data_IF_776577693924
#
_entry.id   IF_776577693924
#
_cell.length_a   1.000
_cell.length_b   1.000
_cell.length_c   1.000
_cell.angle_alpha   90.00
_cell.angle_beta   90.00
_cell.angle_gamma   90.00
#
_symmetry.space_group_name_H-M   'P 1'
#
loop_
_entity.id
_entity.type
_entity.pdbx_description
1 polymer ?
#
# COMPACT_ATOMS: atom_id res chain seq x y z
N UNK A 1 4.83 -4.31 -15.26
CA UNK A 1 6.03 -4.59 -15.18
C UNK A 1 6.58 -3.62 -14.52
N UNK A 2 7.83 -4.29 -13.66
CA UNK A 2 8.33 -3.09 -12.53
C UNK A 2 9.99 -3.30 -13.06
N UNK A 3 10.20 -4.26 -14.24
CA UNK A 3 11.72 -4.99 -13.98
C UNK A 3 12.28 -6.08 -13.51
N UNK A 4 11.42 -6.46 -12.51
CA UNK A 4 11.75 -7.49 -11.99
C UNK A 4 12.61 -8.00 -12.25
N UNK A 5 13.69 -8.93 -11.81
CA UNK A 5 14.65 -9.46 -12.61
C UNK A 5 16.20 -9.66 -13.73
N UNK A 6 15.72 -7.83 -13.79
CA UNK A 6 16.74 -7.32 -15.13
C UNK A 6 18.21 -7.74 -14.27
N UNK A 7 18.54 -7.18 -13.06
CA UNK A 7 19.98 -7.31 -12.47
C UNK A 7 20.54 -8.73 -12.01
N UNK A 8 19.00 -9.76 -11.56
CA UNK A 8 19.27 -10.92 -11.31
C UNK A 8 19.44 -11.78 -12.01
N UNK A 9 18.22 -12.10 -13.10
CA UNK A 9 18.21 -12.84 -14.23
C UNK A 9 18.71 -12.37 -15.69
N UNK A 10 18.80 -11.49 -15.69
CA UNK A 10 19.07 -10.99 -16.90
C UNK A 10 17.66 -10.64 -17.83
N UNK A 11 16.04 -10.78 -17.24
CA UNK A 11 15.21 -10.58 -17.88
C UNK A 11 14.16 -10.37 -17.25
N UNK A 12 13.30 -9.58 -17.71
CA UNK A 12 11.98 -8.82 -17.08
C UNK A 12 11.05 -9.61 -17.00
N UNK A 13 10.55 -10.08 -15.61
CA UNK A 13 9.30 -10.79 -15.00
C UNK A 13 8.32 -10.29 -14.26
N UNK A 14 7.51 -10.26 -13.91
CA UNK A 14 6.55 -10.54 -12.87
C UNK A 14 6.66 -10.67 -12.10
N UNK A 15 6.26 -9.54 -10.79
CA UNK A 15 6.02 -10.27 -9.56
C UNK A 15 6.06 -11.34 -9.12
N UNK A 16 5.30 -12.38 -9.64
CA UNK A 16 4.69 -13.49 -9.43
C UNK A 16 5.84 -14.57 -9.91
N UNK A 17 6.58 -14.37 -10.63
CA UNK A 17 7.50 -15.02 -12.00
C UNK A 17 8.72 -14.98 -11.25
N UNK A 18 9.20 -13.93 -10.96
CA UNK A 18 10.12 -13.36 -9.88
C UNK A 18 10.15 -14.26 -8.29
N UNK A 19 8.94 -14.13 -8.09
CA UNK A 19 9.55 -15.02 -6.85
C UNK A 19 9.41 -16.74 -6.55
N UNK A 20 9.22 -16.89 -8.18
CA UNK A 20 8.74 -18.30 -8.01
C UNK A 20 10.02 -19.02 -8.42
N UNK A 21 10.87 -18.16 -9.38
CA UNK A 21 12.31 -18.55 -9.57
C UNK A 21 13.13 -18.37 -8.01
N UNK A 22 12.75 -17.81 -7.13
CA UNK A 22 13.46 -17.96 -5.75
C UNK A 22 12.91 -18.79 -5.15
N UNK A 23 11.76 -18.82 -4.98
CA UNK A 23 11.46 -20.37 -4.49
C UNK A 23 11.55 -22.08 -5.08
N UNK A 24 11.59 -21.81 -6.57
CA UNK A 24 12.32 -23.13 -6.88
C UNK A 24 13.93 -23.02 -6.00
N UNK A 25 14.78 -22.06 -5.83
CA UNK A 25 15.54 -22.27 -5.33
C UNK A 25 16.05 -22.41 -3.74
N UNK A 26 14.84 -22.21 -3.72
CA UNK A 26 14.86 -22.61 -1.99
C UNK A 26 14.44 -23.80 -1.67
N UNK A 27 13.47 -24.87 -2.70
CA UNK A 27 13.84 -25.99 -3.18
C UNK A 27 14.73 -26.76 -3.47
N UNK A 28 14.98 -26.67 -4.11
CA UNK A 28 16.27 -27.31 -4.88
C UNK A 28 17.55 -27.58 -3.64
N UNK A 29 17.61 -26.09 -2.93
CA UNK A 29 18.61 -26.34 -1.78
C UNK A 29 18.23 -27.45 -0.60
N UNK A 30 17.40 -27.81 -1.02
CA UNK A 30 16.52 -28.37 0.45
C UNK A 30 16.24 -27.03 1.73
N UNK A 31 16.20 -25.98 1.82
CA UNK A 31 15.87 -25.29 2.89
C UNK A 31 14.43 -25.48 3.41
N UNK A 32 14.71 -26.35 4.47
CA UNK A 32 13.06 -26.28 5.24
C UNK A 32 12.23 -24.66 5.35
N UNK A 33 10.98 -24.39 5.10
CA UNK A 33 10.13 -23.53 5.38
C UNK A 33 8.80 -24.24 6.12
N UNK A 34 8.27 -23.09 6.61
CA UNK A 34 6.95 -23.30 7.30
C UNK A 34 5.70 -22.28 6.28
N UNK A 35 4.57 -22.80 5.79
CA UNK A 35 4.30 -21.96 4.96
C UNK A 35 2.59 -22.40 6.27
N UNK A 36 1.73 -20.84 5.75
CA UNK A 36 0.56 -20.51 6.78
C UNK A 36 1.08 -20.71 8.46
N UNK A 37 2.54 -19.90 8.78
CA UNK A 37 2.75 -19.53 10.27
C UNK A 37 3.36 -18.63 10.02
N UNK A 38 2.78 -18.21 11.18
CA UNK A 38 2.45 -16.32 12.03
C UNK A 38 3.73 -16.48 13.17
N UNK A 39 4.92 -16.25 13.04
CA UNK A 39 5.61 -15.17 14.40
C UNK A 39 4.96 -14.37 15.12
N UNK A 40 5.07 -14.75 16.28
CA UNK A 40 4.44 -14.57 17.59
C UNK A 40 5.08 -13.37 18.04
N UNK A 41 6.84 -13.64 18.52
CA UNK A 41 7.13 -12.68 19.21
C UNK A 41 8.81 -13.62 18.71
N UNK A 42 9.82 -12.92 19.00
CA UNK A 42 11.27 -12.97 18.61
C UNK A 42 12.00 -12.13 19.92
N UNK A 43 12.76 -13.03 20.91
CA UNK A 43 13.16 -12.97 21.83
C UNK A 43 14.58 -12.21 21.69
N UNK A 44 15.31 -11.17 22.72
CA UNK A 44 16.75 -11.03 22.45
C UNK A 44 17.84 -11.88 22.26
N UNK A 45 17.64 -13.28 22.95
CA UNK A 45 18.24 -14.46 22.72
C UNK A 45 17.71 -15.13 21.03
N UNK A 46 17.36 -14.25 20.63
CA UNK A 46 16.98 -15.44 18.96
C UNK A 46 16.15 -16.08 19.16
N UNK A 47 15.22 -16.60 20.16
CA UNK A 47 14.24 -17.44 19.90
C UNK A 47 13.04 -16.84 19.45
N UNK A 48 12.72 -17.68 18.46
CA UNK A 48 11.37 -17.26 17.98
C UNK A 48 10.42 -17.99 18.18
N UNK A 49 9.50 -17.40 18.61
CA UNK A 49 7.78 -18.14 18.80
C UNK A 49 7.09 -17.91 17.39
N UNK A 50 6.63 -19.13 17.01
CA UNK A 50 5.74 -19.13 15.95
C UNK A 50 4.77 -19.69 16.09
N UNK A 51 3.51 -19.83 15.02
CA UNK A 51 2.23 -20.81 15.33
C UNK A 51 1.83 -21.03 14.16
N UNK A 52 1.44 -22.19 14.26
CA UNK A 52 0.43 -23.05 12.94
C UNK A 52 -0.56 -23.72 13.40
N UNK A 53 -1.65 -24.04 12.39
CA UNK A 53 -2.47 -25.07 12.53
C UNK A 53 -2.45 -26.47 12.83
N UNK A 54 -0.73 -26.82 12.73
CA UNK A 54 -0.32 -28.04 12.33
C UNK A 54 0.43 -28.33 13.41
N UNK A 55 1.00 -27.52 13.95
CA UNK A 55 2.26 -27.73 15.01
C UNK A 55 1.74 -27.38 16.19
N UNK A 56 0.73 -26.35 16.02
CA UNK A 56 0.27 -25.37 17.58
C UNK A 56 1.56 -24.44 17.45
N UNK A 57 1.73 -24.52 18.57
CA UNK A 57 2.50 -22.74 19.25
C UNK A 57 3.93 -23.56 19.72
N UNK A 58 5.00 -23.09 18.79
CA UNK A 58 6.36 -23.50 18.51
C UNK A 58 7.39 -22.69 18.83
N UNK A 59 8.84 -22.61 19.26
CA UNK A 59 9.91 -21.92 19.25
C UNK A 59 11.21 -22.43 18.83
N UNK A 60 11.79 -22.26 18.36
CA UNK A 60 13.03 -22.27 17.20
C UNK A 60 14.05 -21.18 17.76
N UNK A 61 15.09 -22.05 18.25
CA UNK A 61 16.77 -21.12 18.33
C UNK A 61 17.01 -21.23 17.49
N UNK A 62 17.48 -19.74 17.06
CA UNK A 62 18.13 -19.02 15.94
C UNK A 62 19.56 -18.53 16.18
N UNK A 63 20.31 -18.49 15.36
CA UNK A 63 21.67 -18.29 15.55
C UNK A 63 21.73 -16.66 14.62
N UNK A 64 20.90 -16.25 13.79
CA UNK A 64 20.82 -15.16 13.33
C UNK A 64 19.01 -15.60 13.08
N UNK A 65 18.69 -13.90 13.11
CA UNK A 65 17.37 -13.52 12.28
C UNK A 65 17.40 -12.63 10.92
N UNK A 66 16.91 -13.13 9.82
CA UNK A 66 16.33 -12.34 8.75
C UNK A 66 15.00 -11.78 8.59
N UNK A 67 14.31 -10.52 9.37
CA UNK A 67 13.09 -9.63 8.91
C UNK A 67 12.96 -9.29 7.88
N UNK A 68 12.40 -10.03 6.99
CA UNK A 68 12.01 -9.61 5.32
C UNK A 68 10.24 -9.78 5.41
N UNK A 69 9.12 -9.45 6.42
CA UNK A 69 8.18 -9.20 6.70
C UNK A 69 7.62 -8.01 5.95
N UNK A 70 8.01 -6.57 5.25
CA UNK A 70 7.53 -6.07 4.56
C UNK A 70 7.02 -4.67 5.16
N UNK A 71 6.14 -4.10 5.33
CA UNK A 71 5.33 -2.67 6.02
C UNK A 71 3.32 -3.26 5.61
N UNK A 72 3.00 -2.36 6.52
CA UNK A 72 1.62 -1.88 6.35
C UNK A 72 1.60 -0.45 5.88
N UNK A 73 0.24 -0.04 5.18
CA UNK A 73 -0.17 1.00 4.78
C UNK A 73 -0.77 1.41 5.82
N UNK A 74 -0.84 3.06 5.66
CA UNK A 74 -1.40 4.19 6.19
C UNK A 74 -3.04 4.09 6.18
N UNK A 75 -4.03 3.42 7.19
CA UNK A 75 -5.62 3.37 7.20
C UNK A 75 -5.84 4.73 6.95
N UNK A 76 -6.97 5.42 6.79
CA UNK A 76 -7.81 6.27 7.15
C UNK A 76 -7.84 6.82 8.32
N UNK A 77 -7.52 6.07 9.61
CA UNK A 77 -7.58 6.02 10.72
C UNK A 77 -6.47 6.63 11.28
N UNK A 78 -5.34 5.99 10.70
CA UNK A 78 -4.16 6.53 10.81
C UNK A 78 -3.62 8.04 10.59
N UNK A 79 -4.52 8.40 9.63
CA UNK A 79 -4.48 9.78 8.97
C UNK A 79 -5.12 10.75 9.06
N UNK A 80 -6.25 10.29 10.05
CA UNK A 80 -7.12 11.29 10.70
C UNK A 80 -8.13 12.12 9.37
N UNK A 81 -8.94 11.32 8.63
CA UNK A 81 -8.64 11.86 7.56
C UNK A 81 -10.64 12.40 8.22
N UNK A 82 -11.33 13.38 8.15
CA UNK A 82 -12.31 13.90 8.23
C UNK A 82 -13.22 13.00 7.89
N UNK A 83 -14.46 13.46 8.20
CA UNK A 83 -16.07 12.92 7.40
C UNK A 83 -16.22 11.51 8.04
N UNK A 84 -17.21 11.07 7.06
CA UNK A 84 -17.78 9.53 7.65
C UNK A 84 -17.35 8.30 7.27
N UNK A 85 -17.55 6.81 7.71
CA UNK A 85 -16.54 5.99 7.75
C UNK A 85 -16.96 5.10 6.64
N UNK A 86 -18.18 4.93 5.88
CA UNK A 86 -18.62 4.15 5.47
C UNK A 86 -17.50 2.94 4.66
N UNK A 87 -17.88 1.92 3.23
CA UNK A 87 -17.63 1.12 2.92
C UNK A 87 -16.88 2.40 1.55
N UNK A 88 -16.16 1.10 1.11
CA UNK A 88 -15.82 1.75 0.02
C UNK A 88 -14.05 3.00 -0.07
N UNK A 89 -13.69 2.69 1.34
CA UNK A 89 -12.61 3.41 1.23
C UNK A 89 -11.58 2.39 1.88
N UNK A 90 -10.76 2.44 0.85
CA UNK A 90 -9.12 1.46 0.90
C UNK A 90 -7.80 1.50 0.49
N UNK A 91 -7.00 1.52 1.56
CA UNK A 91 -5.57 1.55 0.74
C UNK A 91 -5.32 0.93 -0.70
N UNK A 92 -4.57 1.95 -0.77
CA UNK A 92 -4.07 1.33 -2.48
C UNK A 92 -3.68 -0.21 -2.90
N UNK A 93 -3.01 -0.64 -1.69
CA UNK A 93 -2.32 -1.66 -1.74
C UNK A 93 -3.40 -3.16 -1.60
N UNK A 94 -4.45 -2.55 -0.64
CA UNK A 94 -5.73 -3.26 -0.50
C UNK A 94 -6.48 -3.44 -1.25
N UNK A 95 -6.93 -2.57 -2.53
CA UNK A 95 -7.39 -2.72 -3.87
C UNK A 95 -6.60 -3.38 -4.98
N UNK A 96 -5.15 -2.96 -4.74
CA UNK A 96 -4.70 -4.16 -5.98
C UNK A 96 -4.98 -5.37 -5.26
N UNK A 97 -4.60 -5.84 -4.43
CA UNK A 97 -4.82 -7.14 -4.12
C UNK A 97 -6.24 -7.74 -4.70
N UNK A 98 -7.37 -6.48 -4.30
CA UNK A 98 -8.85 -7.66 -4.66
C UNK A 98 -8.74 -7.49 -6.15
N UNK A 99 -7.95 -6.57 -6.66
CA UNK A 99 -8.44 -6.73 -8.27
C UNK A 99 -6.89 -7.50 -8.62
N UNK A 100 -5.73 -7.91 -8.47
CA UNK A 100 -5.20 -8.39 -9.16
C UNK A 100 -5.43 -10.29 -8.54
N UNK A 101 -5.34 -10.42 -7.33
CA UNK A 101 -5.50 -11.65 -6.92
C UNK A 101 -6.86 -11.96 -6.89
N UNK A 102 -7.84 -11.80 -6.32
CA UNK A 102 -9.70 -12.05 -6.09
C UNK A 102 -10.39 -11.73 -6.89
N UNK A 103 -9.55 -10.83 -8.20
CA UNK A 103 -10.94 -10.64 -9.22
C UNK A 103 -11.75 -9.92 -8.58
N UNK A 104 -12.01 -8.82 -7.66
CA UNK A 104 -13.18 -8.09 -7.09
C UNK A 104 -12.56 -6.56 -7.82
N UNK A 105 -13.52 -5.70 -8.18
CA UNK A 105 -13.37 -4.58 -8.28
C UNK A 105 -14.22 -3.89 -7.05
N UNK A 106 -13.21 -3.11 -6.90
CA UNK A 106 -13.21 -1.83 -5.22
C UNK A 106 -14.23 -1.31 -5.67
N UNK A 107 -14.63 -0.74 -6.78
CA UNK A 107 -15.55 0.37 -7.10
C UNK A 107 -15.49 0.98 -8.26
N UNK A 108 -16.89 2.05 -8.89
CA UNK A 108 -16.03 2.08 -10.19
C UNK A 108 -16.27 4.02 -10.54
N UNK A 109 -16.27 4.76 -9.50
CA UNK A 109 -16.02 6.13 -9.48
C UNK A 109 -14.61 6.33 -8.52
N UNK A 110 -13.59 6.45 -8.61
CA UNK A 110 -12.12 6.58 -7.82
C UNK A 110 -11.92 7.83 -7.88
N UNK A 111 -11.63 8.26 -6.46
CA UNK A 111 -10.31 9.01 -5.76
C UNK A 111 -9.00 8.42 -5.17
N UNK A 112 -8.20 9.38 -5.70
CA UNK A 112 -7.51 8.09 -4.95
C UNK A 112 -6.58 9.59 -4.30
N UNK A 113 -6.16 8.97 -2.70
CA UNK A 113 -5.53 10.17 -2.28
C UNK A 113 -3.66 9.76 -1.54
N UNK A 114 -2.74 10.63 -2.68
CA UNK A 114 -1.59 9.88 -2.36
C UNK A 114 -0.94 9.91 -4.04
N UNK A 115 -0.07 10.31 -4.32
CA UNK A 115 0.93 10.12 -5.56
C UNK A 115 2.16 9.21 -5.99
N UNK A 116 2.21 8.55 -4.50
CA UNK A 116 3.04 7.08 -4.13
C UNK A 116 3.42 6.50 -5.69
N UNK A 117 4.39 5.54 -5.87
CA UNK A 117 3.62 4.79 -7.50
C UNK A 117 2.82 3.63 -7.17
N UNK A 118 2.19 3.08 -5.71
CA UNK A 118 1.25 2.07 -5.81
C UNK A 118 -0.21 3.00 -6.14
N UNK A 119 -0.11 4.37 -5.66
CA UNK A 119 -1.13 4.81 -5.55
C UNK A 119 -1.49 5.36 -7.61
N UNK A 120 -0.60 5.73 -8.14
CA UNK A 120 -0.15 6.05 -9.69
C UNK A 120 -0.23 4.41 -10.48
N UNK A 121 0.10 3.18 -9.73
CA UNK A 121 -0.53 2.32 -10.70
C UNK A 121 -1.59 1.90 -10.45
N UNK A 122 -2.44 2.06 -9.42
CA UNK A 122 -3.69 1.70 -8.93
C UNK A 122 -4.62 2.56 -10.09
N UNK A 123 -4.50 4.43 -10.35
CA UNK A 123 -5.27 4.91 -11.04
C UNK A 123 -5.06 3.93 -12.53
N UNK A 124 -3.86 3.73 -13.32
CA UNK A 124 -4.17 3.16 -14.22
C UNK A 124 -4.21 1.68 -14.35
N UNK A 125 -4.51 0.89 -13.34
CA UNK A 125 -4.78 -0.43 -13.06
C UNK A 125 -6.79 -0.42 -12.65
N UNK A 126 -6.82 0.62 -12.09
CA UNK A 126 -8.40 0.52 -11.90
C UNK A 126 -9.45 1.25 -13.78
N UNK A 127 -8.22 2.01 -13.74
CA UNK A 127 -9.09 2.49 -15.37
C UNK A 127 -9.27 0.98 -16.52
N UNK A 128 -8.00 0.65 -16.46
CA UNK A 128 -7.90 -0.52 -17.16
C UNK A 128 -9.19 -1.42 -16.89
N UNK A 129 -9.46 -1.69 -16.40
CA UNK A 129 -10.57 -2.57 -15.48
C UNK A 129 -11.71 -1.98 -15.77
N UNK A 130 -12.07 -0.60 -16.63
CA UNK A 130 -12.91 0.24 -16.20
C UNK A 130 -13.93 0.67 -15.44
N UNK A 131 -12.94 1.62 -14.62
CA UNK A 131 -13.53 2.31 -13.34
C UNK A 131 -13.02 3.84 -13.96
N UNK A 132 -13.45 4.80 -13.52
CA UNK A 132 -13.41 5.81 -14.01
C UNK A 132 -12.43 6.49 -12.59
N UNK A 133 -11.38 6.79 -12.84
CA UNK A 133 -10.84 7.52 -11.58
C UNK A 133 -11.16 8.84 -12.21
N UNK A 134 -10.96 9.99 -11.24
CA UNK A 134 -11.83 11.53 -11.28
C UNK A 134 -10.48 12.36 -11.11
N UNK A 135 -9.65 12.20 -9.95
CA UNK A 135 -8.53 12.52 -9.62
C UNK A 135 -7.78 11.93 -8.87
N UNK A 136 -6.57 11.94 -8.74
CA UNK A 136 -5.24 12.02 -7.90
C UNK A 136 -4.87 13.20 -6.52
N UNK A 137 -5.11 13.48 -5.97
CA UNK A 137 -4.96 14.31 -4.75
C UNK A 137 -3.23 14.16 -3.98
N UNK A 138 -2.68 14.72 -4.30
CA UNK A 138 -1.12 14.85 -3.50
C UNK A 138 -0.89 15.95 -2.64
N UNK A 139 -0.54 15.74 -0.96
CA UNK A 139 -0.45 16.81 -0.12
C UNK A 139 1.00 17.24 -0.57
N UNK A 140 1.96 16.76 -1.21
CA UNK A 140 3.00 17.85 -1.34
C UNK A 140 2.74 18.66 -2.73
N UNK A 141 3.47 19.75 -3.15
CA UNK A 141 3.80 20.42 -4.38
C UNK A 141 4.51 19.65 -5.17
N UNK A 142 4.79 18.12 -5.53
CA UNK A 142 5.29 17.27 -6.04
C UNK A 142 4.96 15.94 -5.66
N UNK A 143 4.60 15.04 -7.05
CA UNK A 143 4.41 13.51 -6.99
C UNK A 143 5.91 12.87 -6.22
N UNK A 144 5.21 12.31 -5.24
CA UNK A 144 6.13 11.15 -4.53
C UNK A 144 6.67 9.61 -5.84
N UNK A 145 6.32 9.65 -7.01
CA UNK A 145 6.15 8.60 -7.79
C UNK A 145 7.43 8.75 -8.60
N UNK A 146 7.54 7.24 -9.39
CA UNK A 146 8.30 7.82 -10.43
C UNK A 146 8.22 8.59 -11.64
N UNK A 147 8.74 9.19 -12.25
CA UNK A 147 8.28 10.27 -13.24
C UNK A 147 7.61 9.10 -14.82
N UNK A 148 8.05 8.04 -14.92
CA UNK A 148 7.67 6.83 -15.48
C UNK A 148 6.19 6.61 -15.13
N UNK A 149 6.14 6.85 -14.21
CA UNK A 149 4.71 6.65 -13.74
C UNK A 149 3.53 7.24 -13.18
N UNK A 150 3.93 8.56 -13.15
CA UNK A 150 3.46 9.99 -13.99
C UNK A 150 3.12 9.92 -15.15
N UNK A 151 3.66 9.51 -16.22
CA UNK A 151 3.32 9.45 -17.38
C UNK A 151 2.62 8.36 -17.64
N UNK A 152 3.03 6.76 -17.88
CA UNK A 152 2.02 5.99 -17.98
C UNK A 152 0.77 5.55 -17.32
N UNK A 153 0.73 6.16 -16.02
CA UNK A 153 -0.76 5.79 -15.26
C UNK A 153 -1.73 7.21 -15.01
N UNK A 154 -1.08 8.07 -15.78
CA UNK A 154 -1.98 9.24 -15.15
C UNK A 154 -2.27 9.91 -16.40
N UNK A 155 -1.21 10.57 -17.26
CA UNK A 155 -0.97 11.70 -18.58
C UNK A 155 -1.73 10.23 -19.85
N UNK A 156 -1.26 9.31 -19.82
CA UNK A 156 -1.44 8.04 -20.91
C UNK A 156 -2.85 7.86 -20.59
N UNK A 157 -3.94 8.26 -19.46
CA UNK A 157 -4.99 8.03 -19.19
C UNK A 157 -6.09 9.29 -18.91
N UNK A 158 -5.19 10.91 -18.74
CA UNK A 158 -5.65 11.88 -19.07
C UNK A 158 -6.02 11.99 -17.67
N UNK A 159 -5.96 11.22 -16.34
CA UNK A 159 -6.38 11.37 -15.00
C UNK A 159 -5.70 12.97 -14.31
N UNK A 160 -6.34 13.23 -14.01
CA UNK A 160 -5.72 14.95 -13.41
C UNK A 160 -5.03 14.42 -12.02
N UNK A 161 -3.99 15.19 -12.03
CA UNK A 161 -2.73 15.11 -10.57
C UNK A 161 -3.73 16.55 -10.20
N UNK A 162 -3.70 16.55 -8.79
CA UNK A 162 -3.62 18.15 -7.79
C UNK A 162 -2.76 17.62 -6.74
N UNK A 163 -1.99 18.44 -7.40
CA UNK A 163 -0.89 18.74 -6.02
C UNK A 163 -0.63 19.57 -5.31
N UNK A 164 -0.16 19.80 -3.78
CA UNK A 164 -0.84 20.48 -2.50
C UNK A 164 -2.27 20.53 -2.27
N UNK A 165 -2.98 18.84 -2.39
CA UNK A 165 -4.02 19.15 -2.39
C UNK A 165 -4.38 17.75 -1.11
N UNK A 166 -5.48 17.98 -0.26
CA UNK A 166 -5.43 16.81 0.64
C UNK A 166 -7.02 16.69 0.61
N UNK A 167 -7.84 15.11 1.37
CA UNK A 167 -9.20 14.56 1.65
C UNK A 167 -8.93 15.53 2.79
N UNK A 168 -10.19 16.58 2.36
CA UNK A 168 -11.39 17.54 4.10
C UNK A 168 -12.41 16.79 4.49
N UNK A 169 -12.91 15.94 3.53
CA UNK A 169 -14.70 15.25 3.49
C UNK A 169 -14.57 13.81 3.36
N UNK A 170 -15.03 13.23 3.56
CA UNK A 170 -15.97 12.05 3.17
C UNK A 170 -17.55 12.05 3.38
N UNK A 171 -18.59 11.62 2.55
CA UNK A 171 -19.65 11.68 2.07
C UNK A 171 -20.11 10.27 2.16
N UNK A 172 -21.29 10.01 2.81
CA UNK A 172 -21.71 8.59 2.69
C UNK A 172 -22.16 7.93 3.82
N UNK A 173 -23.29 7.30 3.90
CA UNK A 173 -23.69 6.53 4.78
C UNK A 173 -23.24 5.11 4.91
N UNK A 174 -23.60 4.64 3.72
CA UNK A 174 -23.39 2.80 3.17
C UNK A 174 -22.17 2.22 3.13
N UNK A 175 -22.02 3.55 1.80
CA UNK A 175 -20.63 3.47 0.74
C UNK A 175 -20.10 4.88 0.87
N UNK A 176 -18.74 5.40 0.25
CA UNK A 176 -18.67 6.21 0.01
C UNK A 176 -20.02 6.96 -1.61
N UNK A 177 -20.46 8.01 -1.13
CA UNK A 177 -20.52 8.90 -2.40
C UNK A 177 -20.39 10.09 -2.82
N UNK A 178 -19.34 10.86 -1.96
CA UNK A 178 -18.36 11.99 -2.54
C UNK A 178 -17.09 11.78 -1.67
N UNK A 179 -16.41 12.79 -2.07
CA UNK A 179 -14.77 13.02 -1.49
C UNK A 179 -14.77 14.66 -1.80
N UNK A 180 -14.82 15.03 -0.62
CA UNK A 180 -13.92 16.44 -0.91
C UNK A 180 -12.58 17.22 -0.35
N UNK A 181 -11.92 17.25 -1.39
CA UNK A 181 -10.14 17.89 -1.54
C UNK A 181 -10.31 19.44 -1.21
N UNK A 182 -9.52 19.72 -0.76
CA UNK A 182 -9.22 21.39 -0.51
C UNK A 182 -7.51 21.44 -0.92
N UNK A 183 -6.94 22.61 -1.61
CA UNK A 183 -5.40 23.28 -1.37
C UNK A 183 -5.19 22.84 -0.37
N UNK A 184 -3.56 22.80 0.05
CA UNK A 184 -3.18 23.19 1.59
C UNK A 184 -1.79 23.97 1.26
N UNK A 185 -1.73 25.23 2.26
CA UNK A 185 -1.17 26.05 1.97
C UNK A 185 0.49 25.63 2.77
N UNK A 186 1.41 26.12 2.70
CA UNK A 186 2.95 25.84 3.19
C UNK A 186 2.97 24.62 4.96
N UNK A 187 1.73 25.10 5.47
CA UNK A 187 1.92 24.64 6.98
C UNK A 187 0.84 23.21 6.80
N UNK A 188 0.81 23.04 5.75
CA UNK A 188 -0.15 21.75 4.97
C UNK A 188 -1.44 21.67 5.52
N UNK A 189 -2.38 22.65 6.01
CA UNK A 189 -2.83 23.23 6.45
C UNK A 189 -4.10 23.64 4.97
N UNK A 190 -5.54 22.98 5.41
CA UNK A 190 -6.40 23.35 3.89
C UNK A 190 -6.50 24.70 4.32
N UNK A 191 -7.07 25.40 2.86
CA UNK A 191 -6.91 27.15 2.83
C UNK A 191 -8.57 26.86 2.90
N UNK A 192 -9.17 27.57 3.46
CA UNK A 192 -10.91 27.39 3.12
C UNK A 192 -11.25 28.44 1.62
N UNK A 193 -12.15 27.89 1.29
CA UNK A 193 -12.64 28.22 -0.48
C UNK A 193 -12.15 27.70 -1.26
N UNK A 194 -11.29 26.71 -1.26
CA UNK A 194 -10.72 26.10 -2.11
C UNK A 194 -11.12 24.38 -2.35
N UNK A 195 -12.63 24.42 -1.80
CA UNK A 195 -12.82 22.79 -1.29
C UNK A 195 -13.40 22.21 -3.31
N UNK A 196 -12.94 21.13 -3.59
CA UNK A 196 -13.47 20.68 -4.86
C UNK A 196 -14.37 19.53 -4.01
N UNK A 197 -15.44 19.66 -4.56
CA UNK A 197 -16.05 17.91 -4.33
C UNK A 197 -16.85 17.28 -5.27
N UNK A 198 -16.02 16.19 -5.52
CA UNK A 198 -15.58 14.73 -6.38
C UNK A 198 -17.19 13.74 -5.84
N UNK A 199 -17.74 13.35 -6.57
CA UNK A 199 -18.93 12.52 -6.58
C UNK A 199 -18.49 10.82 -6.90
N UNK A 200 -17.84 10.28 -6.08
CA UNK A 200 -17.58 8.84 -6.32
C UNK A 200 -17.62 8.10 -5.10
N UNK A 201 -17.52 6.56 -5.37
CA UNK A 201 -18.05 5.59 -5.04
C UNK A 201 -17.33 4.65 -3.89
N UNK A 202 -15.55 5.20 -4.19
CA UNK A 202 -14.49 4.61 -3.38
C UNK A 202 -13.40 6.21 -3.36
N UNK A 203 -12.54 5.97 -2.35
CA UNK A 203 -11.30 6.29 -1.85
C UNK A 203 -10.31 5.27 -1.90
N UNK A 204 -9.36 5.60 -2.46
CA UNK A 204 -7.65 5.09 -2.16
C UNK A 204 -7.29 5.88 -1.92
N UNK A 205 -6.38 5.17 -0.70
CA UNK A 205 -5.33 6.02 0.09
C UNK A 205 -4.10 5.30 -0.19
N UNK A 206 -3.27 5.91 -0.44
CA UNK A 206 -1.67 5.78 -0.97
C UNK A 206 -0.78 6.61 -0.57
N UNK A 207 -0.91 7.10 0.99
CA UNK A 207 -0.20 8.13 1.90
C UNK A 207 1.17 7.54 2.52
N UNK A 208 1.50 6.50 2.28
CA UNK A 208 2.81 6.06 2.91
C UNK A 208 2.63 5.04 3.97
N UNK A 209 3.81 4.16 4.40
CA UNK A 209 3.54 3.16 5.11
C UNK A 209 3.98 3.12 6.59
N UNK A 210 3.90 2.30 6.69
CA UNK A 210 4.47 1.62 8.55
C UNK A 210 5.10 1.06 8.56
N UNK A 211 6.16 0.98 9.17
CA UNK A 211 7.18 0.25 9.66
C UNK A 211 6.23 -1.37 10.24
N UNK A 212 6.83 -2.62 10.05
CA UNK A 212 6.22 -3.65 11.22
C UNK A 212 7.53 -3.72 11.72
N UNK A 213 7.35 -2.61 12.80
CA UNK A 213 8.97 -3.24 13.95
C UNK A 213 8.59 -3.33 15.26
N UNK A 214 7.25 -3.85 15.59
CA UNK A 214 6.93 -4.70 16.68
C UNK A 214 8.16 -6.00 17.18
N UNK A 215 7.86 -6.67 15.87
CA UNK A 215 9.23 -8.48 16.47
C UNK A 215 10.40 -7.61 16.71
N UNK A 216 10.84 -6.47 15.99
CA UNK A 216 12.25 -5.87 15.97
C UNK A 216 12.35 -5.27 17.63
N UNK A 217 11.24 -4.67 18.24
CA UNK A 217 11.31 -4.17 19.69
C UNK A 217 10.97 -5.25 20.53
N UNK A 218 10.62 -6.16 20.03
CA UNK A 218 10.25 -7.35 21.11
C UNK A 218 11.95 -8.42 21.10
N UNK A 219 12.50 -8.03 20.03
CA UNK A 219 14.16 -8.67 20.20
C UNK A 219 15.48 -7.70 20.46
N UNK A 220 14.35 -6.31 21.20
CA UNK A 220 15.30 -5.60 21.75
C UNK A 220 16.62 -4.50 20.64
N UNK A 221 16.01 -4.50 19.68
CA UNK A 221 16.38 -3.80 18.74
C UNK A 221 16.54 -2.52 18.61
N UNK A 222 17.63 -1.08 18.61
CA UNK A 222 17.05 -0.30 19.03
C UNK A 222 16.60 0.48 17.49
N UNK A 223 15.86 1.20 17.71
CA UNK A 223 14.47 1.94 16.74
C UNK A 223 15.05 3.37 16.24
N UNK A 224 15.16 3.82 14.91
CA UNK A 224 14.89 5.01 15.14
C UNK A 224 13.57 6.12 15.08
N UNK A 225 13.50 6.67 16.17
CA UNK A 225 12.26 7.10 16.36
C UNK A 225 11.29 7.89 14.71
N UNK A 226 12.44 8.66 14.36
CA UNK A 226 12.11 9.58 13.04
C UNK A 226 11.66 8.59 11.83
N UNK A 227 12.40 7.57 11.67
CA UNK A 227 12.40 6.35 10.76
C UNK A 227 11.94 5.02 10.98
#
# INVERSE_FOLDING_TARGET
HNGFGLHTFKEELTGPEYASRFIDMVLDRGIEYKLNTMVMDISADKKVTAMNREDGMFKVQAKAVILAMGCRERSRGALNIPGYRPAGIYSAGTAQRLVNMEGYMPGKEVVILGSGDIGLIMARRMTLEGAKVKVVAELMPYSGGLKRNIVQCLNDFNIPLKLSHTVVDIEGKNRVEAVTIAEVGPDRKPIPGTEERYTCDTLLLSCGLIPENELSKSAGVALNPVT
#
